data_IF_884827874479
#
_entry.id   IF_884827874479
#
_cell.length_a   1.000
_cell.length_b   1.000
_cell.length_c   1.000
_cell.angle_alpha   90.00
_cell.angle_beta   90.00
_cell.angle_gamma   90.00
#
_symmetry.space_group_name_H-M   'P 1'
#
loop_
_entity.id
_entity.type
_entity.pdbx_description
1 polymer ?
#
# COMPACT_ATOMS: atom_id res chain seq x y z
N UNK A 1 18.28 23.81 -24.12
CA UNK A 1 18.12 23.14 -22.50
C UNK A 1 18.05 21.45 -22.79
N UNK A 2 19.68 21.19 -22.89
CA UNK A 2 20.27 19.92 -22.54
C UNK A 2 20.56 19.07 -21.62
N UNK A 3 19.85 19.44 -20.16
CA UNK A 3 19.69 18.96 -18.79
C UNK A 3 19.47 17.44 -19.08
N UNK A 4 20.21 16.65 -18.17
CA UNK A 4 19.72 15.32 -18.21
C UNK A 4 18.86 14.66 -17.17
N UNK A 5 17.75 14.44 -17.37
CA UNK A 5 16.75 13.45 -16.34
C UNK A 5 17.57 13.34 -14.73
N UNK A 6 16.88 13.99 -13.00
CA UNK A 6 17.75 13.95 -12.43
C UNK A 6 16.79 12.74 -11.60
N UNK A 7 15.68 13.30 -11.91
CA UNK A 7 14.54 11.94 -10.66
C UNK A 7 13.58 12.43 -11.53
N UNK A 8 12.92 11.24 -11.19
CA UNK A 8 11.33 11.11 -12.09
C UNK A 8 10.35 11.55 -10.69
N UNK A 9 10.19 13.21 -10.97
CA UNK A 9 8.92 13.14 -10.03
C UNK A 9 7.35 12.87 -10.37
N UNK A 10 6.83 12.18 -9.59
CA UNK A 10 5.55 11.65 -9.89
C UNK A 10 4.05 12.23 -9.53
N UNK A 11 2.61 12.15 -9.80
CA UNK A 11 1.52 13.15 -9.83
C UNK A 11 1.71 13.33 -8.30
N UNK A 12 1.44 14.34 -7.69
CA UNK A 12 0.74 14.99 -5.97
C UNK A 12 1.85 14.60 -5.16
N UNK A 13 3.34 14.98 -5.58
CA UNK A 13 4.48 15.03 -4.84
C UNK A 13 4.75 16.28 -4.01
N UNK A 14 4.96 16.78 -3.31
CA UNK A 14 5.20 17.90 -2.64
C UNK A 14 6.89 18.54 -2.91
N UNK A 15 6.75 19.94 -4.08
CA UNK A 15 8.30 20.40 -4.35
C UNK A 15 8.07 21.78 -3.50
N UNK A 16 9.07 22.22 -3.43
CA UNK A 16 9.25 23.52 -2.66
C UNK A 16 9.41 24.66 -4.16
N UNK A 17 9.02 25.30 -4.84
CA UNK A 17 9.04 26.23 -5.69
C UNK A 17 9.76 27.39 -5.06
N UNK A 18 11.24 27.31 -5.92
CA UNK A 18 12.44 28.09 -5.45
C UNK A 18 11.80 29.39 -6.46
N UNK A 19 11.69 29.70 -7.83
CA UNK A 19 11.63 30.35 -8.85
C UNK A 19 10.88 30.00 -10.12
N UNK A 20 10.14 30.78 -10.50
CA UNK A 20 9.60 30.87 -12.08
C UNK A 20 10.21 31.74 -12.98
N UNK A 21 10.88 30.85 -13.77
CA UNK A 21 11.50 31.06 -14.92
C UNK A 21 11.02 30.69 -16.97
N UNK A 22 9.82 31.78 -16.93
CA UNK A 22 8.94 31.52 -17.97
C UNK A 22 8.03 30.19 -17.94
N UNK A 23 7.99 29.64 -19.27
CA UNK A 23 7.07 28.32 -18.69
C UNK A 23 7.58 27.37 -17.80
N UNK A 24 8.49 27.17 -16.57
CA UNK A 24 9.24 26.14 -15.77
C UNK A 24 9.45 26.93 -15.01
N UNK A 25 9.40 26.30 -13.91
CA UNK A 25 9.53 26.29 -12.08
C UNK A 25 11.05 25.54 -11.93
N UNK A 26 11.94 26.14 -11.15
CA UNK A 26 12.85 25.81 -11.04
C UNK A 26 12.18 25.51 -8.78
N UNK A 27 12.63 23.72 -8.98
CA UNK A 27 11.79 23.21 -7.71
C UNK A 27 12.93 22.57 -6.89
N UNK A 28 12.92 22.10 -5.78
CA UNK A 28 13.86 21.23 -4.50
C UNK A 28 12.73 20.27 -4.35
N UNK A 29 13.12 18.77 -4.07
CA UNK A 29 12.76 18.08 -4.11
C UNK A 29 13.62 17.08 -3.51
N UNK A 30 13.30 16.86 -2.28
CA UNK A 30 14.43 15.70 -1.64
C UNK A 30 15.50 16.21 -1.56
N UNK A 31 16.39 17.44 -1.43
CA UNK A 31 17.12 18.14 -1.31
C UNK A 31 18.26 18.03 -2.49
N UNK A 32 17.38 17.73 -3.47
CA UNK A 32 17.70 18.41 -4.68
C UNK A 32 16.99 19.42 -5.61
N UNK A 33 17.92 19.96 -6.26
CA UNK A 33 17.31 21.35 -7.35
C UNK A 33 17.19 20.82 -8.91
N UNK A 34 16.05 21.12 -9.40
CA UNK A 34 15.66 20.82 -10.64
C UNK A 34 15.11 21.61 -11.38
N UNK A 35 14.52 21.52 -12.63
CA UNK A 35 13.31 22.39 -13.42
C UNK A 35 12.03 21.32 -13.88
N UNK A 36 10.56 21.63 -13.47
CA UNK A 36 9.72 21.25 -13.77
C UNK A 36 8.55 22.58 -14.52
N UNK A 37 8.23 22.01 -15.99
CA UNK A 37 7.12 22.30 -16.40
C UNK A 37 6.11 23.06 -15.52
N UNK A 38 5.90 24.44 -15.15
CA UNK A 38 4.96 25.51 -14.86
C UNK A 38 3.52 24.84 -14.69
N UNK A 39 2.82 24.18 -15.58
CA UNK A 39 1.90 23.45 -16.33
C UNK A 39 1.69 22.06 -15.22
N UNK A 40 2.89 21.59 -14.72
CA UNK A 40 3.06 20.53 -13.90
C UNK A 40 2.98 20.96 -12.20
N UNK A 41 2.56 21.92 -12.10
CA UNK A 41 2.86 22.31 -10.96
C UNK A 41 0.69 23.25 -10.26
N UNK A 42 0.20 23.19 -8.97
CA UNK A 42 -0.27 23.49 -9.17
C UNK A 42 0.13 24.15 -7.66
N UNK A 43 -0.34 25.40 -7.15
CA UNK A 43 -0.50 26.31 -6.17
C UNK A 43 -1.36 25.70 -4.87
N UNK A 44 -0.80 25.23 -3.56
CA UNK A 44 -1.69 25.16 -2.64
C UNK A 44 -2.69 26.64 -2.10
N UNK A 45 -3.99 27.19 -2.40
CA UNK A 45 -4.37 27.85 -2.27
C UNK A 45 -5.36 27.36 -0.43
N UNK A 46 -5.39 28.40 0.66
CA UNK A 46 -6.42 27.94 1.88
C UNK A 46 -7.64 28.08 1.76
N UNK A 47 -8.14 27.94 0.92
CA UNK A 47 -9.63 28.07 1.43
C UNK A 47 -10.28 26.64 1.43
N UNK A 48 -11.40 26.57 2.98
CA UNK A 48 -11.79 25.19 3.47
C UNK A 48 -12.19 24.06 2.94
N UNK A 49 -12.40 24.22 1.65
CA UNK A 49 -12.86 22.77 0.56
C UNK A 49 -11.57 22.09 0.24
N UNK A 50 -10.23 22.71 0.74
CA UNK A 50 -8.96 22.01 0.74
C UNK A 50 -8.34 21.22 1.40
N UNK A 51 -8.94 21.20 2.68
CA UNK A 51 -8.47 20.57 3.41
C UNK A 51 -8.20 18.87 3.54
N UNK A 52 -9.46 18.79 2.84
CA UNK A 52 -9.89 16.76 2.10
C UNK A 52 -8.46 16.82 0.91
N UNK A 53 -8.18 17.87 -0.02
CA UNK A 53 -6.96 17.57 -0.91
C UNK A 53 -5.82 18.02 -0.16
N UNK A 54 -5.66 18.61 0.76
CA UNK A 54 -4.53 18.52 1.28
C UNK A 54 -4.11 17.09 2.28
N UNK A 55 -5.24 16.76 2.90
CA UNK A 55 -4.58 14.82 3.49
C UNK A 55 -4.64 14.19 2.15
N UNK A 56 -5.26 13.38 1.03
CA UNK A 56 -5.11 13.28 -0.21
C UNK A 56 -3.32 13.14 -0.53
N UNK A 57 -2.82 14.57 -0.79
CA UNK A 57 -1.76 14.90 -1.09
C UNK A 57 -0.74 14.89 -0.49
N UNK A 58 -0.51 14.79 0.79
CA UNK A 58 0.00 14.07 1.80
C UNK A 58 0.21 13.03 1.77
N UNK A 59 -1.22 12.08 2.16
CA UNK A 59 -1.11 10.80 1.82
C UNK A 59 -0.17 9.69 0.88
N UNK A 60 -0.61 10.54 -0.47
CA UNK A 60 0.38 10.30 -1.99
C UNK A 60 1.63 10.66 -1.55
N UNK A 61 1.95 11.78 -1.57
CA UNK A 61 3.10 12.16 -1.06
C UNK A 61 4.20 11.17 -0.22
N UNK A 62 3.51 10.55 0.16
CA UNK A 62 4.33 9.91 0.82
C UNK A 62 4.51 8.11 0.33
N UNK A 63 4.16 7.76 -0.95
CA UNK A 63 3.98 6.69 -1.82
C UNK A 63 5.04 6.75 -2.62
N UNK A 64 6.40 5.98 -1.89
CA UNK A 64 7.62 5.32 -2.35
C UNK A 64 7.58 3.92 -2.29
N UNK A 65 8.35 3.45 -3.12
CA UNK A 65 8.89 1.99 -3.05
C UNK A 65 9.30 1.81 -1.77
N UNK A 66 10.19 2.86 -1.06
CA UNK A 66 11.23 2.24 -0.23
C UNK A 66 10.05 2.73 1.75
N UNK A 67 9.03 3.26 1.33
CA UNK A 67 8.07 3.88 2.21
C UNK A 67 8.39 2.47 3.29
N UNK A 68 8.11 3.04 4.58
CA UNK A 68 7.46 1.93 5.84
C UNK A 68 6.35 1.70 5.67
N UNK A 69 5.78 0.29 6.01
CA UNK A 69 4.91 -0.25 5.93
C UNK A 69 3.72 -0.27 6.87
N UNK A 70 4.68 -0.27 8.47
CA UNK A 70 4.27 -0.51 9.86
C UNK A 70 3.72 0.79 10.16
N UNK A 71 3.41 1.58 9.60
CA UNK A 71 2.28 2.56 9.94
C UNK A 71 1.41 2.83 8.70
N UNK A 72 0.03 3.55 9.44
CA UNK A 72 -1.35 3.81 9.03
C UNK A 72 -1.07 4.17 7.69
N UNK A 73 -1.78 3.86 6.39
CA UNK A 73 -2.00 4.90 5.33
C UNK A 73 -2.49 6.36 5.15
N UNK A 74 -3.44 6.39 6.45
CA UNK A 74 -3.73 7.46 7.00
C UNK A 74 -5.26 7.98 5.90
N UNK A 75 -5.51 6.95 5.24
CA UNK A 75 -7.28 6.82 4.77
C UNK A 75 -7.99 6.38 5.65
N UNK A 76 -9.26 6.91 5.61
CA UNK A 76 -10.78 7.04 6.05
C UNK A 76 -11.66 5.95 5.04
N UNK A 77 -11.91 5.21 5.90
CA UNK A 77 -13.34 3.68 6.13
C UNK A 77 -13.98 4.52 4.26
N UNK A 78 -14.40 5.85 4.22
CA UNK A 78 -14.83 6.28 3.01
C UNK A 78 -13.98 6.18 1.55
N UNK A 79 -12.39 6.50 1.67
CA UNK A 79 -11.54 6.65 1.16
C UNK A 79 -11.32 5.11 0.56
N UNK A 80 -11.37 4.15 1.30
CA UNK A 80 -10.92 2.75 1.08
C UNK A 80 -12.44 2.11 0.52
N UNK A 81 -13.30 2.49 0.33
CA UNK A 81 -14.79 2.31 -0.34
C UNK A 81 -14.49 3.34 -1.75
N UNK A 82 -14.26 4.19 -1.59
CA UNK A 82 -14.45 4.88 -2.70
C UNK A 82 -13.06 4.68 -4.18
N UNK A 83 -11.88 3.77 -3.78
CA UNK A 83 -11.33 3.82 -4.18
C UNK A 83 -11.46 2.23 -4.83
N UNK A 84 -11.84 1.02 -4.14
CA UNK A 84 -12.35 0.14 -4.17
C UNK A 84 -13.56 -0.13 -5.32
N UNK A 85 -14.42 0.91 -5.17
CA UNK A 85 -15.70 1.19 -5.73
C UNK A 85 -15.33 0.67 -7.57
N UNK A 86 -16.25 0.49 -8.06
CA UNK A 86 -16.17 0.06 -9.45
C UNK A 86 -15.39 -0.81 -10.27
N UNK A 87 -14.16 -1.31 -9.96
CA UNK A 87 -13.19 -1.93 -10.04
C UNK A 87 -13.90 -3.30 -11.16
N UNK A 88 -13.52 -3.18 -12.33
CA UNK A 88 -13.82 -4.09 -13.14
C UNK A 88 -13.24 -5.46 -12.94
N UNK A 89 -11.94 -5.65 -12.66
CA UNK A 89 -11.26 -7.42 -12.30
C UNK A 89 -12.01 -7.64 -10.83
N UNK A 90 -12.55 -7.00 -10.05
CA UNK A 90 -13.20 -7.38 -8.56
C UNK A 90 -14.78 -8.51 -9.09
N UNK A 91 -14.45 -9.18 -10.30
CA UNK A 91 -15.84 -9.52 -10.50
C UNK A 91 -17.10 -9.90 -9.74
N UNK A 92 -16.03 -10.58 -8.75
CA UNK A 92 -17.15 -10.98 -7.42
C UNK A 92 -17.40 -10.34 -6.35
N UNK A 93 -16.69 -8.88 -6.53
CA UNK A 93 -17.13 -7.59 -5.13
C UNK A 93 -15.99 -8.19 -4.07
N UNK A 94 -15.23 -9.04 -4.29
CA UNK A 94 -14.57 -9.76 -2.58
C UNK A 94 -13.92 -8.72 -2.75
N UNK A 95 -12.77 -7.68 -3.11
CA UNK A 95 -11.88 -6.90 -3.22
C UNK A 95 -12.95 -5.79 -2.21
N UNK A 96 -13.70 -5.12 -2.89
CA UNK A 96 -14.77 -4.22 -2.37
C UNK A 96 -15.49 -4.66 -0.84
N UNK A 97 -16.25 -5.52 -1.51
CA UNK A 97 -16.92 -6.01 0.31
C UNK A 97 -16.29 -6.09 1.74
N UNK A 98 -15.32 -6.34 1.04
CA UNK A 98 -14.25 -6.30 2.41
C UNK A 98 -13.19 -4.84 2.62
N UNK A 99 -13.80 -3.80 1.85
CA UNK A 99 -13.41 -2.54 2.42
C UNK A 99 -12.72 -2.02 3.70
N UNK A 100 -14.00 -2.22 4.73
CA UNK A 100 -13.75 -2.02 6.00
C UNK A 100 -13.14 -3.49 6.69
N UNK A 101 -13.25 -5.04 6.52
CA UNK A 101 -11.98 -5.17 6.76
C UNK A 101 -10.61 -4.95 6.34
N UNK A 102 -10.30 -4.39 5.55
CA UNK A 102 -8.73 -4.17 5.54
C UNK A 102 -8.44 -2.39 5.70
N UNK A 103 -9.09 -1.79 6.41
CA UNK A 103 -9.17 -0.57 7.12
C UNK A 103 -9.01 -1.06 8.73
N UNK A 104 -9.76 -1.90 9.32
CA UNK A 104 -10.34 -2.16 10.66
C UNK A 104 -8.57 -2.93 10.75
N UNK A 105 -8.13 -3.71 9.68
CA UNK A 105 -7.01 -4.32 10.02
C UNK A 105 -5.54 -3.58 10.20
N UNK A 106 -5.73 -2.76 9.10
CA UNK A 106 -4.57 -1.68 9.13
C UNK A 106 -4.65 -0.96 11.09
N UNK A 107 -6.23 -0.45 11.31
CA UNK A 107 -6.36 0.29 12.82
C UNK A 107 -5.48 -0.47 14.25
N UNK A 108 -5.79 -1.76 13.59
CA UNK A 108 -5.60 -2.87 14.66
C UNK A 108 -4.08 -2.87 14.80
N UNK A 109 -3.59 -3.29 13.81
CA UNK A 109 -2.12 -3.92 13.76
C UNK A 109 -0.89 -2.83 12.81
N UNK A 110 -1.18 -1.71 12.85
CA UNK A 110 -0.58 -0.36 12.03
C UNK A 110 0.10 -1.21 11.34
N UNK A 111 -0.78 -2.03 10.12
CA UNK A 111 0.16 -2.23 8.81
C UNK A 111 -0.90 -1.46 7.81
N UNK A 112 -0.11 -0.91 7.15
CA UNK A 112 -0.60 0.25 5.84
C UNK A 112 -1.45 -0.90 4.95
N UNK A 113 -2.68 -0.51 4.98
CA UNK A 113 -3.76 -1.09 4.38
C UNK A 113 -3.84 -1.34 3.41
N UNK A 114 -2.80 -0.01 2.51
CA UNK A 114 -3.41 -0.32 0.82
C UNK A 114 -2.08 -1.54 0.50
N UNK A 115 -1.36 -2.08 1.75
CA UNK A 115 -0.50 -3.06 1.42
C UNK A 115 -1.01 -4.07 1.18
N UNK A 116 -2.29 -4.31 2.25
CA UNK A 116 -2.92 -5.76 2.48
C UNK A 116 -3.98 -5.55 1.34
N UNK A 117 -4.38 -4.71 0.46
CA UNK A 117 -5.33 -4.51 -0.46
C UNK A 117 -4.28 -5.26 -1.67
N UNK A 118 -3.44 -4.23 -2.04
CA UNK A 118 -2.29 -5.00 -2.92
C UNK A 118 -1.63 -6.41 -2.89
N UNK A 119 -1.67 -6.72 -1.65
CA UNK A 119 -0.94 -8.22 -1.66
C UNK A 119 -2.33 -9.08 -1.75
N UNK A 120 -3.74 -9.20 -1.21
CA UNK A 120 -4.82 -9.53 -1.58
C UNK A 120 -5.38 -10.09 -2.78
N UNK A 121 -4.95 -8.85 -3.67
CA UNK A 121 -4.86 -9.25 -5.27
C UNK A 121 -4.08 -9.30 -5.67
N UNK A 122 -3.06 -9.69 -5.84
CA UNK A 122 -1.63 -10.00 -6.34
C UNK A 122 -1.72 -11.87 -6.02
N UNK A 123 -1.95 -12.05 -4.94
CA UNK A 123 -2.04 -13.37 -4.39
C UNK A 123 -3.54 -13.95 -4.68
N UNK A 124 -4.49 -13.39 -4.49
CA UNK A 124 -5.96 -14.27 -5.06
C UNK A 124 -6.59 -13.96 -6.80
N UNK A 125 -5.25 -13.42 -7.68
CA UNK A 125 -6.08 -12.67 -8.94
C UNK A 125 -7.86 -12.14 -8.46
N UNK A 126 -7.38 -11.12 -7.61
CA UNK A 126 -8.69 -10.15 -7.38
C UNK A 126 -10.04 -10.83 -6.67
N UNK A 127 -9.54 -11.95 -6.03
CA UNK A 127 -10.05 -12.90 -5.33
C UNK A 127 -10.99 -13.87 -6.15
N UNK A 128 -10.17 -14.00 -7.12
CA UNK A 128 -11.07 -15.26 -7.82
C UNK A 128 -10.28 -16.63 -7.69
N UNK A 129 -9.21 -16.58 -7.52
CA UNK A 129 -8.69 -17.77 -7.23
C UNK A 129 -9.48 -18.88 -6.31
N UNK A 130 -9.38 -20.05 -6.33
CA UNK A 130 -10.00 -21.56 -5.88
C UNK A 130 -9.94 -21.36 -4.74
N UNK A 131 -8.47 -20.70 -3.59
CA UNK A 131 -8.46 -21.12 -2.63
C UNK A 131 -8.77 -19.42 -2.06
N UNK A 132 -9.39 -19.01 -2.93
CA UNK A 132 -9.82 -17.35 -2.43
C UNK A 132 -11.43 -17.56 -1.93
N UNK A 133 -11.95 -18.40 -2.96
CA UNK A 133 -13.53 -18.53 -3.00
C UNK A 133 -14.01 -19.32 -2.20
N UNK A 134 -13.32 -20.71 -2.38
CA UNK A 134 -14.08 -22.00 -1.16
C UNK A 134 -13.21 -21.93 0.02
N UNK A 135 -12.04 -20.92 0.26
CA UNK A 135 -11.80 -20.82 1.35
C UNK A 135 -11.51 -19.78 2.35
N UNK A 136 -12.29 -18.60 1.63
CA UNK A 136 -11.76 -17.23 1.67
C UNK A 136 -10.93 -17.06 2.34
N UNK A 137 -9.38 -17.35 1.84
CA UNK A 137 -7.79 -16.98 1.87
C UNK A 137 -7.47 -16.16 0.42
N UNK A 138 -7.56 -15.04 0.88
CA UNK A 138 -6.96 -14.16 -0.18
C UNK A 138 -5.58 -13.79 -0.09
N UNK A 139 -4.64 -14.44 0.47
CA UNK A 139 -3.31 -14.03 0.47
C UNK A 139 -2.76 -15.82 0.19
N UNK A 140 -3.08 -16.28 -0.18
CA UNK A 140 -3.01 -18.00 -0.23
C UNK A 140 -1.93 -18.41 1.04
N UNK A 141 -2.67 -18.31 2.21
CA UNK A 141 -1.54 -18.40 3.62
C UNK A 141 -1.72 -19.46 3.92
N UNK A 142 -0.60 -20.32 3.76
CA UNK A 142 -0.11 -22.03 3.94
C UNK A 142 -0.47 -22.88 2.67
N UNK A 143 -0.44 -22.18 1.74
CA UNK A 143 -0.52 -22.76 0.53
C UNK A 143 1.32 -23.17 -0.03
N UNK A 144 1.49 -24.60 0.25
CA UNK A 144 2.78 -24.91 0.22
C UNK A 144 2.99 -25.91 -1.63
N UNK A 145 3.88 -25.71 -2.15
CA UNK A 145 3.99 -26.38 -3.59
C UNK A 145 3.68 -27.52 -4.30
N UNK A 146 3.33 -28.08 -3.04
CA UNK A 146 3.21 -29.77 -3.51
C UNK A 146 1.78 -29.83 -3.37
N UNK A 147 0.89 -29.15 -2.55
CA UNK A 147 -0.44 -29.20 -2.17
C UNK A 147 -0.95 -28.26 -2.16
N UNK A 148 -0.62 -26.88 -2.42
CA UNK A 148 -0.98 -25.63 -2.54
C UNK A 148 -2.71 -25.43 -2.40
N UNK A 149 -3.62 -26.06 -2.49
CA UNK A 149 -4.95 -25.88 -2.55
C UNK A 149 -5.38 -26.77 -0.85
N UNK A 150 -4.81 -28.04 -0.83
CA UNK A 150 -5.24 -28.66 0.46
C UNK A 150 -4.91 -27.94 1.79
N UNK A 151 -2.90 -27.52 1.16
CA UNK A 151 -2.91 -27.15 2.38
C UNK A 151 -2.73 -25.83 2.93
N UNK A 152 -3.60 -25.01 2.03
CA UNK A 152 -4.10 -23.12 2.57
C UNK A 152 -5.00 -23.28 3.57
N UNK A 153 -4.74 -22.41 4.39
CA UNK A 153 -5.64 -21.92 5.64
C UNK A 153 -7.13 -21.58 5.34
N UNK A 154 -8.29 -22.24 5.53
CA UNK A 154 -9.36 -22.26 5.67
C UNK A 154 -10.12 -21.02 7.00
N UNK A 155 -10.62 -20.15 6.34
CA UNK A 155 -11.12 -18.89 7.06
C UNK A 155 -12.22 -18.67 7.60
N UNK A 156 -13.40 -18.18 8.27
CA UNK A 156 -15.17 -18.29 8.58
C UNK A 156 -15.49 -17.16 7.39
N UNK A 157 -14.18 -16.38 7.49
CA UNK A 157 -14.73 -14.88 6.72
C UNK A 157 -13.38 -14.79 5.85
N UNK A 158 -13.55 -13.75 5.18
CA UNK A 158 -12.70 -12.86 4.20
C UNK A 158 -11.80 -11.78 5.25
N UNK A 159 -13.08 -11.76 6.09
CA UNK A 159 -12.38 -10.56 7.56
C UNK A 159 -11.49 -11.10 8.04
N UNK A 160 -12.04 -12.19 8.98
CA UNK A 160 -10.57 -13.08 9.40
C UNK A 160 -9.26 -13.27 8.92
N UNK A 161 -9.62 -13.71 7.53
CA UNK A 161 -7.97 -13.74 7.10
C UNK A 161 -7.49 -12.77 6.65
N UNK A 162 -7.63 -11.26 6.71
CA UNK A 162 -7.22 -10.28 6.30
C UNK A 162 -6.88 -9.55 7.78
N UNK A 163 -7.20 -10.50 8.72
CA UNK A 163 -6.92 -9.71 9.79
C UNK A 163 -5.73 -10.70 10.20
N UNK A 164 -6.13 -11.87 10.11
CA UNK A 164 -4.87 -12.64 10.03
C UNK A 164 -3.72 -12.71 9.69
N UNK A 165 -3.70 -12.22 8.33
CA UNK A 165 -2.37 -12.09 7.49
C UNK A 165 -1.45 -10.87 8.15
N UNK A 166 -2.85 -9.57 8.45
CA UNK A 166 -2.16 -8.12 9.02
C UNK A 166 -1.66 -8.84 10.16
N UNK A 167 -1.68 -9.21 10.92
CA UNK A 167 -1.42 -9.95 12.34
C UNK A 167 0.16 -10.08 12.57
N UNK A 168 0.22 -11.52 11.53
CA UNK A 168 0.99 -11.95 10.72
C UNK A 168 2.49 -11.26 9.98
N UNK A 169 1.59 -10.35 9.59
CA UNK A 169 2.86 -9.07 8.70
C UNK A 169 3.73 -8.07 10.07
N UNK A 170 2.58 -7.70 10.88
CA UNK A 170 3.52 -6.64 12.02
C UNK A 170 3.79 -7.61 12.95
N UNK A 171 3.80 -9.02 13.44
CA UNK A 171 4.51 -9.90 14.19
C UNK A 171 5.67 -10.11 13.95
N UNK A 172 5.59 -10.52 12.22
CA UNK A 172 7.08 -11.61 12.15
C UNK A 172 7.63 -10.76 10.97
N UNK A 173 7.32 -9.86 10.04
CA UNK A 173 7.89 -9.18 8.96
C UNK A 173 8.25 -7.70 9.23
N UNK A 174 7.03 -6.94 9.56
CA UNK A 174 7.71 -5.17 9.46
C UNK A 174 7.81 -4.68 11.12
N UNK A 175 8.39 -5.47 11.85
CA UNK A 175 8.78 -5.11 13.03
C UNK A 175 9.92 -6.12 13.59
N UNK A 176 10.86 -5.25 14.65
CA UNK A 176 11.67 -6.26 15.09
C UNK A 176 11.52 -7.07 16.41
N UNK A 177 11.44 -8.14 16.82
CA UNK A 177 11.17 -8.73 18.00
C UNK A 177 11.13 -7.91 19.12
N UNK A 178 10.88 -7.94 20.28
CA UNK A 178 10.12 -7.55 21.27
C UNK A 178 9.29 -5.84 21.61
N UNK A 179 8.83 -6.10 20.34
CA UNK A 179 7.73 -4.93 20.27
C UNK A 179 6.34 -5.36 21.09
N UNK A 180 5.70 -5.17 21.93
CA UNK A 180 4.11 -4.89 22.20
C UNK A 180 3.31 -4.56 21.20
N UNK A 181 2.35 -5.29 20.45
CA UNK A 181 1.50 -5.02 19.54
C UNK A 181 -0.10 -4.70 20.15
N UNK A 182 -0.76 -4.05 19.67
CA UNK A 182 -2.31 -3.83 20.16
C UNK A 182 -3.11 -4.55 20.91
N UNK A 183 -2.80 -5.88 20.28
CA UNK A 183 -3.53 -7.02 20.83
C UNK A 183 -3.20 -7.58 22.27
N UNK A 184 -2.21 -6.92 22.60
CA UNK A 184 -1.10 -7.31 23.44
C UNK A 184 0.09 -8.44 23.52
N UNK A 185 0.39 -8.75 22.14
CA UNK A 185 1.24 -9.75 22.20
C UNK A 185 2.46 -9.52 21.49
N UNK A 186 3.47 -10.38 21.23
CA UNK A 186 4.65 -9.06 21.09
C UNK A 186 5.35 -9.99 19.67
N UNK A 187 6.00 -8.55 18.85
CA UNK A 187 6.41 -9.36 17.73
C UNK A 187 7.46 -9.91 18.27
N UNK A 188 7.69 -10.97 16.96
CA UNK A 188 8.81 -11.72 16.62
C UNK A 188 9.73 -11.46 15.96
N UNK A 189 9.61 -10.69 15.10
CA UNK A 189 10.43 -9.68 14.08
C UNK A 189 11.25 -11.24 13.24
N UNK A 190 10.78 -12.88 13.58
CA UNK A 190 11.33 -13.71 12.93
C UNK A 190 11.85 -13.56 11.25
N UNK A 191 11.07 -12.36 10.15
CA UNK A 191 11.21 -12.17 9.35
C UNK A 191 11.72 -10.86 9.01
N UNK A 192 11.70 -10.52 10.19
CA UNK A 192 12.02 -8.77 9.74
C UNK A 192 13.70 -8.30 8.92
N UNK A 193 13.55 -8.25 8.26
CA UNK A 193 14.57 -7.26 7.31
C UNK A 193 14.42 -5.88 7.44
N UNK A 194 13.81 -5.03 7.40
CA UNK A 194 13.04 -3.53 7.25
C UNK A 194 11.71 -3.53 6.84
N UNK A 195 10.64 -2.76 7.37
CA UNK A 195 9.47 -2.36 7.07
C UNK A 195 8.97 -1.92 5.98
N UNK A 196 9.36 -2.53 4.90
CA UNK A 196 9.31 -2.09 3.35
C UNK A 196 9.12 -2.90 2.38
N UNK A 197 8.48 -3.06 1.29
CA UNK A 197 8.43 -4.19 0.38
C UNK A 197 9.27 -5.05 0.26
N UNK A 198 10.54 -4.54 0.00
CA UNK A 198 11.51 -5.36 -0.28
C UNK A 198 12.34 -5.82 1.28
N UNK A 199 11.68 -5.46 2.57
CA UNK A 199 11.98 -6.46 3.36
C UNK A 199 11.08 -7.12 3.53
N UNK A 200 9.97 -6.91 3.04
CA UNK A 200 8.67 -8.21 3.23
C UNK A 200 9.24 -9.15 2.14
N UNK A 201 9.82 -9.45 0.83
CA UNK A 201 10.14 -10.25 0.22
C UNK A 201 11.55 -10.84 0.14
N UNK A 202 11.83 -10.26 1.03
CA UNK A 202 13.40 -11.22 1.21
C UNK A 202 12.82 -12.88 2.01
N UNK A 203 11.66 -13.20 2.13
CA UNK A 203 11.15 -13.91 2.90
C UNK A 203 9.19 -14.34 2.80
N UNK A 204 9.07 -13.40 2.17
CA UNK A 204 7.64 -13.50 1.75
C UNK A 204 7.19 -14.71 0.08
N UNK A 205 8.27 -14.05 -0.53
CA UNK A 205 8.25 -14.74 -1.83
C UNK A 205 9.31 -14.81 -2.40
N UNK A 206 9.58 -16.07 -3.38
CA UNK A 206 10.67 -16.78 -4.19
C UNK A 206 10.89 -15.74 -5.09
N UNK A 207 9.98 -15.27 -5.73
CA UNK A 207 9.44 -14.33 -6.61
C UNK A 207 10.51 -12.91 -6.35
N UNK A 208 11.28 -12.33 -6.98
CA UNK A 208 12.69 -11.35 -6.74
C UNK A 208 11.39 -10.17 -7.42
N UNK A 209 10.48 -10.04 -8.28
CA UNK A 209 9.34 -9.46 -8.86
C UNK A 209 8.63 -9.13 -7.51
N UNK A 210 8.11 -10.10 -6.60
CA UNK A 210 7.05 -9.63 -6.11
C UNK A 210 6.69 -8.42 -5.37
N UNK A 211 7.86 -7.23 -4.75
CA UNK A 211 7.87 -6.53 -4.60
C UNK A 211 7.23 -5.30 -5.61
N UNK A 212 7.99 -5.36 -6.58
CA UNK A 212 7.10 -4.91 -8.01
C UNK A 212 5.68 -4.16 -8.37
N UNK A 213 5.53 -5.86 -8.26
CA UNK A 213 4.14 -6.25 -8.50
C UNK A 213 2.98 -5.87 -7.35
N UNK A 214 3.25 -5.46 -6.20
CA UNK A 214 2.75 -5.08 -4.97
C UNK A 214 2.53 -3.92 -5.17
N UNK A 215 3.76 -3.50 -5.24
CA UNK A 215 3.67 -1.64 -5.51
C UNK A 215 2.93 -0.87 -6.76
N UNK A 216 2.52 -1.96 -7.38
CA UNK A 216 2.25 -1.47 -8.69
C UNK A 216 0.49 -1.28 -8.29
N UNK A 217 0.32 -2.04 -7.76
CA UNK A 217 -1.40 -1.92 -7.40
C UNK A 217 -1.59 -0.86 -6.19
N UNK A 218 -0.46 -0.96 -5.10
CA UNK A 218 -0.60 0.45 -4.34
C UNK A 218 -0.60 1.60 -5.15
N UNK A 219 0.17 1.85 -6.27
CA UNK A 219 0.39 2.49 -6.82
C UNK A 219 -1.07 3.33 -7.73
N UNK A 220 -1.73 1.96 -8.25
CA UNK A 220 -2.89 2.64 -8.94
C UNK A 220 -4.02 2.69 -7.94
N UNK A 221 -3.94 2.18 -6.68
CA UNK A 221 -5.05 2.86 -5.72
C UNK A 221 -4.92 3.95 -5.31
N UNK A 222 -3.29 4.37 -4.81
CA UNK A 222 -2.89 5.65 -4.54
C UNK A 222 -3.29 6.51 -5.84
N UNK A 223 -3.69 6.58 -7.30
CA UNK A 223 -3.39 7.05 -8.08
C UNK A 223 -5.44 7.58 -8.47
N UNK A 224 -6.12 6.52 -7.28
CA UNK A 224 -7.63 6.74 -7.48
C UNK A 224 -8.04 7.78 -6.30
N UNK A 225 -7.38 8.61 -5.88
CA UNK A 225 -7.38 9.13 -4.30
C UNK A 225 -7.52 10.36 -4.68
#
# INVERSE_FOLDING_TARGET
NNGSEICKITRYMDVVLLEVVGDWCRISFDGQEGYVPASSLTSQSTTPGIVSQNKVQRIVSKLNFNMALNVKSGLSLDDYKRILADEPRDVNKVIYSNAEAFYNAEQKYNVNGLLLVAMAIHESGWGTSAISLDKRNLFGYGAYDNDAYNSAYTFDTYAEGIEFVAKILAKAYLNPAGMTMSDGDTTTGRYYSSPTLTGINTRYSTDPNWCTKVFSYMTYFYDKL
#
